data_IF_999040714759
#
_entry.id   IF_999040714759
#
_cell.length_a   1.000
_cell.length_b   1.000
_cell.length_c   1.000
_cell.angle_alpha   90.00
_cell.angle_beta   90.00
_cell.angle_gamma   90.00
#
_symmetry.space_group_name_H-M   'P 1'
#
loop_
_entity.id
_entity.type
_entity.pdbx_description
1 polymer ?
#
# COMPACT_ATOMS: atom_id res chain seq x y z
N UNK A 1 16.66 23.50 -18.88
CA UNK A 1 15.31 22.72 -18.14
C UNK A 1 14.78 23.55 -17.19
N UNK A 2 13.30 24.04 -17.60
CA UNK A 2 13.16 24.73 -16.30
C UNK A 2 11.63 23.33 -15.52
N UNK A 3 12.00 23.80 -13.87
CA UNK A 3 10.94 22.53 -13.69
C UNK A 3 9.36 23.41 -13.32
N UNK A 4 8.69 22.95 -13.37
CA UNK A 4 7.09 23.21 -13.66
C UNK A 4 6.48 22.72 -11.94
N UNK A 5 5.86 23.58 -11.12
CA UNK A 5 5.48 22.99 -10.04
C UNK A 5 3.84 23.44 -9.92
N UNK A 6 2.93 23.95 -10.89
CA UNK A 6 1.72 24.19 -10.84
C UNK A 6 0.97 23.43 -10.58
N UNK A 7 0.90 21.84 -10.60
CA UNK A 7 0.00 20.91 -11.01
C UNK A 7 -0.81 20.64 -12.41
N UNK A 8 -1.16 19.34 -12.07
CA UNK A 8 -1.30 19.22 -13.37
C UNK A 8 -3.33 19.22 -13.32
N UNK A 9 -4.31 19.87 -13.78
CA UNK A 9 -5.79 20.16 -14.18
C UNK A 9 -6.46 18.70 -14.73
N UNK A 10 -5.78 18.56 -15.42
CA UNK A 10 -6.54 17.53 -16.40
C UNK A 10 -5.52 16.79 -17.45
N UNK A 11 -5.79 15.99 -18.40
CA UNK A 11 -4.75 15.58 -19.74
C UNK A 11 -5.96 15.42 -20.63
N UNK A 12 -5.83 15.43 -21.82
CA UNK A 12 -6.36 15.40 -23.21
C UNK A 12 -4.94 14.73 -23.90
N UNK A 13 -5.74 13.99 -25.17
CA UNK A 13 -5.19 13.15 -25.89
C UNK A 13 -3.94 13.63 -26.27
N UNK A 14 -2.82 15.04 -26.95
CA UNK A 14 -1.89 15.10 -26.92
C UNK A 14 -0.74 16.13 -25.93
N UNK A 15 -2.03 16.47 -24.96
CA UNK A 15 -2.15 18.01 -24.33
C UNK A 15 -2.41 17.63 -22.85
N UNK A 16 -1.62 18.28 -21.95
CA UNK A 16 -1.74 18.48 -20.47
C UNK A 16 -2.16 20.12 -19.83
N UNK A 17 -2.90 19.74 -19.19
CA UNK A 17 -3.36 21.66 -18.69
C UNK A 17 -2.86 21.71 -17.40
N UNK A 18 -2.03 22.87 -17.32
CA UNK A 18 -2.12 22.53 -15.56
C UNK A 18 -2.92 23.65 -14.57
N UNK A 19 -3.14 23.99 -13.04
CA UNK A 19 -4.06 24.44 -12.75
C UNK A 19 -3.48 26.45 -12.95
N UNK A 20 -2.71 26.60 -13.73
CA UNK A 20 -2.60 28.50 -14.00
C UNK A 20 -3.24 28.17 -15.29
N UNK A 21 -3.71 26.93 -16.24
CA UNK A 21 -4.14 27.20 -17.63
C UNK A 21 -3.13 26.91 -18.61
N UNK A 22 -1.91 26.47 -18.75
CA UNK A 22 -1.03 26.73 -19.20
C UNK A 22 -1.21 25.17 -20.07
N UNK A 23 -1.13 25.24 -21.59
CA UNK A 23 -1.37 23.77 -22.42
C UNK A 23 0.40 23.66 -22.23
N UNK A 24 1.07 21.92 -22.25
CA UNK A 24 1.81 21.49 -22.66
C UNK A 24 1.52 20.56 -23.67
N UNK A 25 1.84 20.13 -24.31
CA UNK A 25 1.64 19.67 -25.73
C UNK A 25 2.66 18.96 -25.80
N UNK A 26 2.73 17.32 -25.96
CA UNK A 26 3.28 15.85 -25.62
C UNK A 26 3.10 15.10 -26.36
N UNK A 27 3.58 14.34 -27.28
CA UNK A 27 3.76 12.98 -27.72
C UNK A 27 3.98 11.89 -27.04
N UNK A 28 4.53 11.84 -25.87
CA UNK A 28 4.72 10.85 -25.40
C UNK A 28 4.91 11.44 -23.38
N UNK A 29 3.87 10.44 -22.87
CA UNK A 29 3.74 10.79 -21.91
C UNK A 29 4.47 9.47 -20.63
N UNK A 30 5.35 9.67 -19.49
CA UNK A 30 5.81 9.30 -18.73
C UNK A 30 5.11 8.64 -17.72
N UNK A 31 4.73 7.65 -16.93
CA UNK A 31 3.98 7.60 -15.65
C UNK A 31 4.74 6.92 -14.86
N UNK A 32 6.28 7.89 -14.03
CA UNK A 32 7.24 7.51 -13.19
C UNK A 32 6.37 7.42 -11.64
N UNK A 33 5.05 6.89 -11.72
CA UNK A 33 4.28 7.30 -10.32
C UNK A 33 4.95 5.93 -9.11
N UNK A 34 5.93 5.30 -9.70
CA UNK A 34 6.50 4.51 -8.44
C UNK A 34 5.90 3.36 -8.21
N UNK A 35 5.87 2.48 -7.06
CA UNK A 35 5.34 1.13 -6.87
C UNK A 35 4.49 1.87 -5.44
N UNK A 36 3.71 0.72 -5.39
CA UNK A 36 2.98 0.81 -4.17
C UNK A 36 3.98 -0.26 -3.09
N UNK A 37 4.78 0.49 -2.57
CA UNK A 37 5.64 0.55 -1.30
C UNK A 37 5.34 -0.07 -0.12
N UNK A 38 4.44 -1.38 -0.18
CA UNK A 38 4.55 -2.07 1.00
C UNK A 38 4.57 -3.51 1.36
N UNK A 39 5.29 -3.56 2.28
CA UNK A 39 5.58 -4.95 2.62
C UNK A 39 4.66 -5.76 1.48
N UNK A 40 5.56 -6.74 0.76
CA UNK A 40 4.95 -7.98 -0.23
C UNK A 40 3.87 -8.62 0.17
N UNK A 41 3.73 -8.92 1.58
CA UNK A 41 2.43 -9.63 2.01
C UNK A 41 1.34 -8.98 2.55
N UNK A 42 1.73 -7.50 2.75
CA UNK A 42 1.00 -6.25 3.44
C UNK A 42 -0.05 -6.25 2.14
N UNK A 43 0.79 -5.97 1.17
CA UNK A 43 0.17 -5.56 -0.17
C UNK A 43 -0.97 -6.64 -1.07
N UNK A 44 -0.63 -7.39 -0.33
CA UNK A 44 -1.85 -8.64 -1.00
C UNK A 44 -3.16 -8.52 -0.03
N UNK A 45 -2.81 -8.26 0.91
CA UNK A 45 -3.73 -8.60 2.38
C UNK A 45 -4.55 -6.87 2.72
N UNK A 46 -3.69 -6.14 2.21
CA UNK A 46 -4.31 -4.43 3.48
C UNK A 46 -4.56 -3.38 2.18
N UNK A 47 -4.27 -3.50 0.77
CA UNK A 47 -4.42 -2.03 -0.09
C UNK A 47 -4.93 -2.83 -1.20
N UNK A 48 -5.75 -3.38 -1.27
CA UNK A 48 -6.82 -3.23 -2.49
C UNK A 48 -7.65 -2.97 -1.82
N UNK A 49 -8.08 -1.84 -1.12
CA UNK A 49 -9.45 -1.20 -0.62
C UNK A 49 -9.13 0.16 -0.51
N UNK A 50 -8.55 0.72 -1.48
CA UNK A 50 -9.08 2.01 -1.89
C UNK A 50 -9.60 2.62 -2.99
N UNK A 51 -8.42 2.70 -4.26
CA UNK A 51 -9.21 2.98 -5.36
C UNK A 51 -8.80 2.54 -7.02
N UNK A 52 -7.73 1.54 -7.17
CA UNK A 52 -8.03 1.22 -8.43
C UNK A 52 -8.04 -0.29 -9.07
N UNK A 53 -7.79 -1.41 -8.30
CA UNK A 53 -8.33 -3.21 -8.60
C UNK A 53 -8.67 -3.51 -7.25
N UNK A 54 -10.32 -3.77 -7.79
CA UNK A 54 -10.88 -4.41 -6.35
C UNK A 54 -10.78 -5.75 -6.52
N UNK A 55 -10.01 -6.58 -7.65
CA UNK A 55 -10.23 -7.52 -8.17
C UNK A 55 -9.67 -8.71 -8.57
N UNK A 56 -8.32 -8.36 -7.63
CA UNK A 56 -7.33 -9.53 -8.83
C UNK A 56 -6.50 -9.70 -7.63
N UNK A 57 -6.35 -9.75 -6.82
CA UNK A 57 -4.69 -10.28 -5.90
C UNK A 57 -5.37 -10.08 -4.55
N UNK A 58 -6.28 -10.62 -3.99
CA UNK A 58 -7.09 -11.18 -2.34
C UNK A 58 -6.52 -12.27 -2.53
N UNK A 59 -5.86 -12.42 -1.60
CA UNK A 59 -5.43 -13.89 -0.89
C UNK A 59 -6.48 -14.18 0.34
N UNK A 60 -7.42 -14.63 0.70
CA UNK A 60 -8.34 -14.64 1.75
C UNK A 60 -7.61 -15.85 2.82
N UNK A 61 -6.86 -15.31 3.88
CA UNK A 61 -6.35 -16.22 4.73
C UNK A 61 -7.22 -15.73 6.18
N UNK A 62 -7.27 -16.97 7.13
CA UNK A 62 -8.06 -17.36 8.04
C UNK A 62 -7.45 -18.25 8.75
N UNK A 63 -7.77 -17.01 9.99
CA UNK A 63 -6.75 -17.82 11.38
C UNK A 63 -7.83 -18.52 11.79
N UNK A 64 -7.29 -19.10 13.26
CA UNK A 64 -7.40 -19.94 13.73
C UNK A 64 -9.44 -19.48 14.83
N UNK A 65 -9.47 -18.63 14.32
CA UNK A 65 -11.28 -17.76 15.18
C UNK A 65 -12.16 -17.86 13.77
N UNK A 66 -11.50 -18.24 12.87
CA UNK A 66 -12.10 -17.63 11.46
C UNK A 66 -11.93 -16.56 11.14
N UNK A 67 -11.40 -15.50 11.63
CA UNK A 67 -11.35 -13.86 11.12
C UNK A 67 -9.73 -14.36 10.53
N UNK A 68 -10.21 -13.07 9.06
CA UNK A 68 -8.84 -12.71 8.60
C UNK A 68 -8.03 -12.41 8.89
N UNK A 69 -6.74 -12.05 8.10
CA UNK A 69 -6.24 -11.20 8.34
C UNK A 69 -6.14 -9.92 8.44
N UNK A 70 -7.13 -9.53 7.70
CA UNK A 70 -7.67 -8.11 7.20
C UNK A 70 -8.53 -7.49 8.53
N UNK A 71 -9.27 -8.22 9.03
CA UNK A 71 -10.23 -8.36 10.40
C UNK A 71 -9.16 -7.83 11.57
N UNK A 72 -7.94 -8.70 11.55
CA UNK A 72 -7.20 -8.64 12.72
C UNK A 72 -6.22 -7.85 12.73
N UNK A 73 -5.70 -7.23 11.52
CA UNK A 73 -5.18 -5.99 11.65
C UNK A 73 -5.91 -4.57 11.29
N UNK A 74 -7.37 -4.55 10.68
CA UNK A 74 -7.97 -3.22 11.12
C UNK A 74 -8.23 -3.17 12.37
N UNK A 75 -8.71 -4.17 13.19
CA UNK A 75 -9.28 -3.72 15.07
C UNK A 75 -7.42 -3.22 15.43
N UNK A 76 -6.16 -2.95 15.13
CA UNK A 76 -4.84 -2.55 15.66
C UNK A 76 -3.79 -2.13 14.41
N UNK A 77 -3.25 -1.72 14.61
CA UNK A 77 -2.13 -1.83 13.59
C UNK A 77 -1.55 -3.17 13.79
N UNK A 78 -0.88 -3.15 12.38
CA UNK A 78 -0.18 -4.45 12.13
C UNK A 78 0.98 -5.03 13.07
N UNK A 79 0.73 -6.24 13.50
CA UNK A 79 1.77 -6.75 14.88
C UNK A 79 2.19 -8.29 14.26
N UNK A 80 3.41 -8.10 13.92
CA UNK A 80 3.67 -9.81 13.99
C UNK A 80 5.32 -9.76 14.79
N UNK A 81 5.17 -11.06 15.15
CA UNK A 81 6.38 -11.97 16.24
C UNK A 81 7.68 -11.57 15.56
N UNK A 82 8.77 -10.82 15.64
CA UNK A 82 10.03 -10.48 15.20
C UNK A 82 9.89 -10.47 13.59
N UNK A 83 8.78 -9.98 13.69
CA UNK A 83 8.16 -9.35 11.71
C UNK A 83 7.92 -10.81 10.98
N UNK A 84 8.00 -11.94 11.19
CA UNK A 84 7.43 -13.10 10.72
C UNK A 84 6.26 -13.63 11.31
N UNK A 85 5.55 -14.02 12.12
CA UNK A 85 4.65 -14.78 12.56
C UNK A 85 3.47 -13.66 12.92
N UNK A 86 2.25 -13.52 12.48
CA UNK A 86 0.67 -13.10 13.02
C UNK A 86 0.24 -13.63 14.14
N UNK A 87 -0.02 -13.53 15.09
CA UNK A 87 -0.79 -13.80 16.25
C UNK A 87 -2.67 -14.59 16.02
N UNK A 88 -2.71 -15.73 16.45
CA UNK A 88 -4.00 -16.26 15.55
C UNK A 88 -3.92 -17.08 14.23
N UNK A 89 -2.84 -16.89 13.49
CA UNK A 89 -2.60 -18.08 12.35
C UNK A 89 -1.56 -18.64 12.24
N UNK A 90 -1.87 -20.05 13.02
CA UNK A 90 -1.23 -20.91 12.92
C UNK A 90 -0.07 -21.23 11.82
N UNK A 91 1.07 -21.46 11.55
CA UNK A 91 2.08 -21.85 10.27
C UNK A 91 2.09 -20.68 8.76
N UNK A 92 1.52 -19.95 9.60
CA UNK A 92 1.59 -18.32 8.64
C UNK A 92 2.90 -17.87 9.03
N UNK A 93 3.93 -17.56 8.15
CA UNK A 93 5.06 -17.27 7.73
C UNK A 93 5.04 -16.26 7.06
N UNK A 94 5.65 -14.93 7.34
CA UNK A 94 6.07 -14.01 6.27
C UNK A 94 7.46 -13.45 6.25
N UNK A 95 8.10 -13.14 5.02
CA UNK A 95 9.12 -12.94 4.86
C UNK A 95 9.09 -10.80 4.67
N UNK A 96 9.55 -10.47 5.81
CA UNK A 96 9.92 -9.16 5.41
C UNK A 96 8.88 -8.72 6.16
N UNK A 97 7.99 -9.26 6.68
CA UNK A 97 6.64 -8.80 7.65
C UNK A 97 6.72 -7.41 8.44
N UNK A 98 5.49 -6.73 9.40
CA UNK A 98 5.67 -5.96 9.94
C UNK A 98 6.72 -5.56 10.72
N UNK A 99 6.89 -4.30 11.03
CA UNK A 99 8.08 -4.08 12.30
C UNK A 99 9.70 -4.60 11.63
N UNK A 100 9.71 -4.67 10.41
CA UNK A 100 11.11 -5.46 9.96
C UNK A 100 11.95 -4.46 9.02
N UNK A 101 11.50 -4.13 7.82
CA UNK A 101 12.38 -3.42 7.01
C UNK A 101 11.99 -1.83 7.13
N UNK A 102 10.83 -1.46 7.56
CA UNK A 102 10.37 0.32 7.85
C UNK A 102 9.86 0.69 9.20
N UNK A 103 11.29 0.95 9.99
CA UNK A 103 10.83 0.44 11.70
C UNK A 103 10.07 1.88 12.08
N UNK A 104 9.95 3.03 11.39
CA UNK A 104 8.90 4.10 11.50
C UNK A 104 7.79 4.23 11.02
N UNK A 105 7.59 3.37 10.68
CA UNK A 105 5.77 2.48 10.77
C UNK A 105 5.12 1.67 11.26
N UNK A 106 6.49 1.68 12.81
CA UNK A 106 6.39 0.55 13.65
C UNK A 106 4.70 0.87 14.79
N UNK A 107 4.11 -0.15 14.81
CA UNK A 107 3.28 0.15 16.13
C UNK A 107 3.88 0.14 17.32
N UNK A 108 3.55 1.16 17.87
CA UNK A 108 3.84 1.13 19.49
C UNK A 108 3.83 0.07 20.35
N UNK A 109 4.88 -0.95 20.95
CA UNK A 109 4.47 -2.08 21.85
C UNK A 109 4.24 -1.87 22.93
N UNK A 110 2.78 -1.25 23.26
CA UNK A 110 1.90 -0.60 24.51
C UNK A 110 1.59 -2.19 25.14
N UNK A 111 0.63 -3.34 24.28
CA UNK A 111 0.27 -4.07 25.38
C UNK A 111 1.08 -5.53 25.13
N UNK A 112 1.55 -5.86 26.44
CA UNK A 112 1.95 -7.25 26.48
C UNK A 112 0.88 -8.47 25.80
N UNK A 113 1.77 -9.53 25.40
CA UNK A 113 0.83 -10.65 24.99
C UNK A 113 0.06 -11.11 25.83
#
# INVERSE_FOLDING_TARGET
MSLNWDGIQSIYENDIITNKGDKLESDIMIFATGFVAVCLLLSFIYYTLRRLTKDRFSVSIRGRSGKTVQEHESQSCPKAYIGTTVSGFPNLFMVSGPNTIYPWRSCSSSSPF
#
